data_IF_636857376777
#
_entry.id   IF_636857376777
#
_cell.length_a   1.000
_cell.length_b   1.000
_cell.length_c   1.000
_cell.angle_alpha   90.00
_cell.angle_beta   90.00
_cell.angle_gamma   90.00
#
_symmetry.space_group_name_H-M   'P 1'
#
loop_
_entity.id
_entity.type
_entity.pdbx_description
1 polymer ?
#
# COMPACT_ATOMS: atom_id res chain seq x y z
N UNK A 1 9.33 21.91 7.39
CA UNK A 1 10.32 21.31 8.52
C UNK A 1 10.92 22.33 9.42
N UNK A 2 11.45 23.28 8.67
CA UNK A 2 11.98 24.45 9.92
C UNK A 2 10.98 25.22 10.71
N UNK A 3 9.77 25.34 10.49
CA UNK A 3 9.29 26.30 11.29
C UNK A 3 8.66 25.17 12.82
N UNK A 4 8.83 24.37 12.58
CA UNK A 4 8.03 23.46 13.78
C UNK A 4 9.68 23.27 14.68
N UNK A 5 10.69 22.86 14.10
CA UNK A 5 12.07 22.94 14.50
C UNK A 5 12.40 23.74 15.73
N UNK A 6 11.84 25.53 14.95
CA UNK A 6 11.78 26.95 15.21
C UNK A 6 10.88 27.10 16.45
N UNK A 7 9.45 26.52 16.75
CA UNK A 7 8.77 27.12 17.27
C UNK A 7 8.42 25.36 18.47
N UNK A 8 8.79 24.82 18.49
CA UNK A 8 7.97 23.43 18.81
C UNK A 8 9.50 22.58 19.66
N UNK A 9 10.62 22.68 19.03
CA UNK A 9 11.89 22.02 19.40
C UNK A 9 12.19 20.78 18.58
N UNK A 10 13.20 20.21 18.47
CA UNK A 10 14.09 19.39 17.64
C UNK A 10 13.28 17.89 17.56
N UNK A 11 12.87 17.89 19.36
CA UNK A 11 12.91 16.43 19.67
C UNK A 11 11.27 16.03 19.95
N UNK A 12 10.78 17.23 19.63
CA UNK A 12 9.21 17.11 20.08
C UNK A 12 8.79 16.15 19.17
N UNK A 13 7.46 15.41 19.43
CA UNK A 13 7.30 13.90 19.08
C UNK A 13 6.37 14.41 17.61
N UNK A 14 5.84 16.26 16.96
CA UNK A 14 5.24 16.79 16.52
C UNK A 14 6.09 16.72 15.04
N UNK A 15 6.87 17.24 15.67
CA UNK A 15 8.22 17.51 14.85
C UNK A 15 9.49 16.44 14.12
N UNK A 16 9.16 15.34 14.64
CA UNK A 16 9.89 13.94 14.52
C UNK A 16 8.91 13.30 13.72
N UNK A 17 7.64 13.71 14.14
CA UNK A 17 6.38 12.90 13.09
C UNK A 17 6.31 13.44 11.75
N UNK A 18 6.70 14.77 11.61
CA UNK A 18 6.47 15.41 10.29
C UNK A 18 8.18 14.88 9.71
N UNK A 19 9.47 14.68 10.42
CA UNK A 19 10.54 13.90 9.73
C UNK A 19 10.24 12.77 9.58
N UNK A 20 9.51 11.91 10.29
CA UNK A 20 9.35 10.73 9.39
C UNK A 20 8.56 10.64 8.10
N UNK A 21 7.51 11.37 7.64
CA UNK A 21 6.79 12.51 6.47
C UNK A 21 7.20 12.65 5.40
N UNK A 22 8.39 13.04 5.69
CA UNK A 22 9.55 13.85 4.83
C UNK A 22 10.00 12.65 4.25
N UNK A 23 10.42 11.90 5.00
CA UNK A 23 11.24 10.02 4.86
C UNK A 23 10.44 9.96 3.90
N UNK A 24 9.12 9.33 4.32
CA UNK A 24 8.26 8.59 3.87
C UNK A 24 7.86 9.24 1.97
N UNK A 25 8.00 10.30 2.06
CA UNK A 25 8.21 11.01 0.59
C UNK A 25 9.22 11.15 -0.34
N UNK A 26 9.99 10.60 0.67
CA UNK A 26 11.75 10.63 -0.34
C UNK A 26 11.64 8.70 -0.79
N UNK A 27 11.11 8.16 0.37
CA UNK A 27 10.75 6.80 -0.45
C UNK A 27 9.94 6.35 -1.66
N UNK A 28 8.93 7.23 -1.65
CA UNK A 28 7.97 7.39 -2.87
C UNK A 28 8.64 8.02 -3.82
N UNK A 29 9.62 9.08 -4.06
CA UNK A 29 10.40 9.64 -5.42
C UNK A 29 11.45 8.97 -5.30
N UNK A 30 11.85 7.89 -4.80
CA UNK A 30 13.04 7.11 -5.36
C UNK A 30 14.36 7.41 -4.32
N UNK A 31 14.29 8.03 -3.36
CA UNK A 31 15.73 8.92 -2.32
C UNK A 31 15.67 8.15 -1.61
N UNK A 32 16.03 6.81 -2.02
CA UNK A 32 16.10 5.78 -0.29
C UNK A 32 17.39 5.90 0.49
N UNK A 33 18.15 6.43 0.07
CA UNK A 33 19.57 6.71 0.75
C UNK A 33 19.29 7.91 1.87
N UNK A 34 18.71 8.90 1.12
CA UNK A 34 18.65 9.81 2.27
C UNK A 34 17.49 9.54 2.95
N UNK A 35 16.21 9.08 2.88
CA UNK A 35 15.37 8.42 3.57
C UNK A 35 15.84 7.49 4.91
N UNK A 36 16.68 7.09 4.77
CA UNK A 36 17.39 6.05 5.64
C UNK A 36 18.24 6.71 6.60
N UNK A 37 18.68 8.10 5.98
CA UNK A 37 19.36 8.56 6.98
C UNK A 37 18.27 9.54 7.46
N UNK A 38 17.50 10.20 7.40
CA UNK A 38 16.04 10.62 8.23
C UNK A 38 15.76 9.61 9.25
N UNK A 39 15.13 8.21 8.84
CA UNK A 39 14.88 7.47 9.52
C UNK A 39 16.01 7.19 10.94
N UNK A 40 17.02 6.85 10.84
CA UNK A 40 17.91 6.83 11.05
C UNK A 40 18.04 8.26 12.29
N UNK A 41 18.20 9.21 12.51
CA UNK A 41 18.21 10.65 12.65
C UNK A 41 17.40 10.14 13.79
N UNK A 42 15.55 10.61 13.53
CA UNK A 42 14.79 10.37 14.24
C UNK A 42 14.97 9.60 15.14
N UNK A 43 14.97 8.20 15.04
CA UNK A 43 15.16 7.40 16.43
C UNK A 43 15.91 7.87 16.84
N UNK A 44 16.85 7.93 16.63
CA UNK A 44 18.33 8.33 18.18
C UNK A 44 17.51 9.75 18.77
N UNK A 45 17.09 11.11 17.98
CA UNK A 45 16.45 11.79 18.85
C UNK A 45 15.65 11.50 19.30
N UNK A 46 14.21 10.69 19.07
CA UNK A 46 13.13 9.63 20.17
C UNK A 46 14.00 9.34 21.14
N UNK A 47 14.62 8.42 20.70
CA UNK A 47 15.33 7.48 21.96
C UNK A 47 16.04 8.44 23.10
N UNK A 48 16.61 9.42 22.46
CA UNK A 48 17.60 10.74 23.69
C UNK A 48 15.95 11.09 24.38
N UNK A 49 15.07 11.56 23.88
CA UNK A 49 14.22 12.33 24.45
C UNK A 49 12.91 11.03 25.33
N UNK A 50 13.33 9.83 25.25
CA UNK A 50 12.71 9.33 25.77
C UNK A 50 11.25 8.62 24.98
N UNK A 51 10.60 8.82 23.78
CA UNK A 51 10.28 8.76 22.64
C UNK A 51 10.20 7.51 22.35
N UNK A 52 9.94 6.47 23.00
CA UNK A 52 10.11 4.92 22.87
C UNK A 52 9.24 4.29 21.80
N UNK A 53 8.13 5.22 21.97
CA UNK A 53 7.21 4.25 20.67
C UNK A 53 7.58 5.16 19.08
N UNK A 54 7.68 6.42 18.89
CA UNK A 54 8.64 7.01 18.41
C UNK A 54 9.69 6.56 17.52
N UNK A 55 10.48 5.89 18.80
CA UNK A 55 11.83 5.19 18.71
C UNK A 55 11.55 4.07 17.91
N UNK A 56 10.45 3.14 17.86
CA UNK A 56 10.51 1.99 17.77
C UNK A 56 9.75 2.20 16.20
N UNK A 57 8.59 3.36 15.97
CA UNK A 57 8.10 3.32 14.59
C UNK A 57 8.93 4.25 13.87
N UNK A 58 10.08 4.67 14.41
CA UNK A 58 11.51 4.90 13.12
C UNK A 58 12.20 4.08 12.70
N UNK A 59 12.17 2.99 13.85
CA UNK A 59 13.14 1.93 13.60
C UNK A 59 12.44 0.61 12.51
N UNK A 60 10.89 0.64 12.50
CA UNK A 60 9.78 -0.25 12.17
C UNK A 60 10.35 0.45 10.24
N UNK A 61 9.92 1.48 10.44
CA UNK A 61 10.12 1.84 8.71
C UNK A 61 11.85 2.12 7.99
N UNK A 62 12.94 1.69 8.94
CA UNK A 62 14.10 1.00 8.58
C UNK A 62 14.18 -0.17 8.19
N UNK A 63 13.66 -1.05 8.94
CA UNK A 63 13.34 -2.08 8.51
C UNK A 63 12.24 -2.54 7.13
N UNK A 64 11.18 -1.87 6.92
CA UNK A 64 10.70 -1.92 6.00
C UNK A 64 11.22 -1.59 4.74
N UNK A 65 12.19 -0.29 4.80
CA UNK A 65 12.90 0.24 3.77
C UNK A 65 13.86 -0.73 3.47
N UNK A 66 14.91 -1.47 4.38
CA UNK A 66 16.00 -2.65 4.10
C UNK A 66 15.23 -3.74 3.25
N UNK A 67 13.72 -4.29 3.78
CA UNK A 67 12.78 -5.14 2.94
C UNK A 67 12.82 -4.75 1.37
N UNK A 68 12.40 -3.47 1.38
CA UNK A 68 12.43 -3.05 -0.20
C UNK A 68 13.66 -3.13 -1.12
N UNK A 69 14.74 -3.00 -0.45
CA UNK A 69 15.77 -3.43 -1.01
C UNK A 69 16.60 -4.84 -1.05
N UNK A 70 16.05 -5.39 -0.82
CA UNK A 70 16.57 -6.97 -0.50
C UNK A 70 17.47 -7.31 0.59
N UNK A 71 17.60 -6.54 1.54
CA UNK A 71 18.35 -6.78 2.32
C UNK A 71 17.94 -7.32 3.69
N UNK A 72 17.69 -8.41 3.91
CA UNK A 72 16.46 -9.54 4.83
C UNK A 72 16.98 -9.37 6.08
N UNK A 73 18.82 -9.82 6.42
CA UNK A 73 19.31 -9.55 7.32
C UNK A 73 19.03 -8.46 8.13
N UNK A 74 19.22 -7.15 7.50
CA UNK A 74 19.21 -5.95 7.94
C UNK A 74 17.81 -5.61 8.36
N UNK A 75 16.64 -5.75 7.43
CA UNK A 75 15.22 -5.74 8.04
C UNK A 75 14.76 -6.27 9.21
N UNK A 76 15.35 -7.89 9.20
CA UNK A 76 14.87 -8.65 10.28
C UNK A 76 15.22 -7.73 11.60
N UNK A 77 16.60 -7.50 11.68
CA UNK A 77 17.39 -6.96 12.78
C UNK A 77 16.63 -5.67 13.11
N UNK A 78 16.41 -5.14 12.23
CA UNK A 78 15.85 -3.37 12.60
C UNK A 78 14.36 -3.76 13.15
N UNK A 79 13.55 -4.30 12.52
CA UNK A 79 12.06 -5.27 13.29
C UNK A 79 12.22 -5.75 14.28
N UNK A 80 13.13 -6.34 15.04
CA UNK A 80 13.09 -6.67 16.59
C UNK A 80 13.88 -5.71 17.18
N UNK A 81 14.55 -4.60 16.40
CA UNK A 81 15.11 -3.69 17.51
C UNK A 81 13.87 -2.62 17.71
N UNK A 82 12.81 -2.58 16.80
CA UNK A 82 11.26 -1.95 16.75
C UNK A 82 10.74 -2.47 18.11
N UNK A 83 10.81 -3.80 17.75
CA UNK A 83 9.90 -4.02 18.89
C UNK A 83 10.57 -4.30 20.44
N UNK A 84 11.89 -4.07 20.51
CA UNK A 84 12.64 -3.70 21.83
C UNK A 84 12.95 -2.39 22.11
N UNK A 85 12.35 -1.42 21.43
CA UNK A 85 12.65 0.05 21.39
C UNK A 85 11.02 0.33 22.24
N UNK A 86 9.88 -0.40 21.52
CA UNK A 86 8.33 0.15 21.77
C UNK A 86 8.37 -0.25 23.37
N UNK A 87 7.29 0.48 23.85
CA UNK A 87 6.95 0.62 25.18
C UNK A 87 4.79 0.56 25.71
N UNK A 88 4.23 1.36 24.81
CA UNK A 88 2.91 1.47 24.87
C UNK A 88 2.51 0.53 23.77
N UNK A 89 3.26 0.08 22.75
CA UNK A 89 2.67 -0.13 21.20
C UNK A 89 3.60 -1.54 21.25
N UNK A 90 4.09 -2.78 22.12
CA UNK A 90 5.06 -3.24 22.01
C UNK A 90 4.22 -4.84 21.34
N UNK A 91 2.84 -5.07 20.96
CA UNK A 91 2.37 -5.80 20.67
C UNK A 91 1.75 -5.43 18.70
N UNK A 92 1.90 -4.13 18.83
CA UNK A 92 1.50 -3.82 17.55
C UNK A 92 3.09 -3.89 16.71
N UNK A 93 4.24 -3.98 17.51
CA UNK A 93 5.46 -3.47 16.74
C UNK A 93 5.79 -4.97 16.87
N UNK A 94 5.19 -6.23 17.66
CA UNK A 94 5.68 -7.87 17.77
C UNK A 94 4.97 -7.85 16.07
N UNK A 95 3.21 -7.61 15.89
CA UNK A 95 2.62 -8.00 14.87
C UNK A 95 3.11 -7.87 13.37
N UNK A 96 3.60 -6.22 13.64
CA UNK A 96 4.38 -5.70 12.34
C UNK A 96 5.67 -6.00 11.98
N UNK A 97 6.62 -6.82 12.60
CA UNK A 97 8.03 -7.59 12.92
C UNK A 97 7.45 -8.84 11.63
N UNK A 98 6.65 -9.67 12.39
CA UNK A 98 5.85 -10.93 11.95
C UNK A 98 5.55 -10.76 10.31
N UNK A 99 4.81 -9.70 10.14
CA UNK A 99 4.66 -8.98 8.74
C UNK A 99 6.09 -9.22 8.41
N UNK A 100 7.15 -8.33 8.17
CA UNK A 100 7.79 -8.29 7.99
C UNK A 100 8.36 -9.67 7.60
N UNK A 101 8.66 -10.74 8.76
CA UNK A 101 9.57 -11.31 8.68
C UNK A 101 9.00 -12.61 7.66
N UNK A 102 7.24 -12.43 7.18
CA UNK A 102 6.44 -13.35 6.35
C UNK A 102 6.83 -12.68 5.14
N UNK A 103 6.86 -11.41 4.68
CA UNK A 103 7.40 -11.01 3.41
C UNK A 103 9.16 -11.46 3.08
N UNK A 104 9.90 -11.90 3.91
CA UNK A 104 10.94 -12.40 3.60
C UNK A 104 10.90 -14.19 3.17
N UNK A 105 10.39 -14.57 4.19
CA UNK A 105 9.76 -15.83 3.73
C UNK A 105 9.25 -16.22 2.42
N UNK A 106 8.48 -15.47 2.20
CA UNK A 106 7.57 -15.15 0.88
C UNK A 106 8.64 -14.92 -0.50
N UNK A 107 9.88 -13.97 0.16
CA UNK A 107 11.12 -13.84 -1.44
C UNK A 107 11.88 -15.16 -1.40
N UNK A 108 11.87 -15.69 0.17
CA UNK A 108 12.36 -16.82 -0.02
C UNK A 108 11.89 -18.40 -0.73
N UNK A 109 10.66 -18.11 -1.40
CA UNK A 109 10.18 -19.27 -1.26
C UNK A 109 8.62 -19.69 -0.75
N UNK A 110 8.82 -19.20 0.27
CA UNK A 110 8.08 -20.07 1.52
C UNK A 110 6.46 -19.51 1.05
N UNK A 111 5.62 -20.23 0.39
CA UNK A 111 4.24 -20.21 0.09
C UNK A 111 3.33 -20.14 0.82
N UNK A 112 3.71 -20.78 2.37
CA UNK A 112 2.88 -21.46 3.48
C UNK A 112 3.29 -19.91 4.62
N UNK A 113 3.77 -19.31 4.19
CA UNK A 113 4.43 -18.19 5.35
C UNK A 113 2.94 -17.06 5.31
N UNK A 114 2.07 -16.90 4.64
CA UNK A 114 0.83 -15.96 4.22
C UNK A 114 -0.17 -16.45 5.45
N UNK A 115 -0.69 -17.82 4.97
CA UNK A 115 -1.47 -18.41 5.33
C UNK A 115 -1.16 -18.58 7.34
N UNK A 116 0.10 -19.18 7.19
CA UNK A 116 0.70 -19.14 8.68
C UNK A 116 0.60 -17.82 9.36
N UNK A 117 1.02 -16.75 8.77
CA UNK A 117 0.61 -14.94 9.68
C UNK A 117 -0.83 -15.05 9.80
N UNK A 118 -1.35 -15.01 8.96
CA UNK A 118 -3.24 -14.99 8.67
C UNK A 118 -3.63 -15.34 10.01
N UNK A 119 -3.15 -16.81 9.67
CA UNK A 119 -3.85 -17.41 11.43
C UNK A 119 -3.64 -16.75 12.70
N UNK A 120 -2.31 -16.09 12.89
CA UNK A 120 -1.79 -15.66 13.71
C UNK A 120 -2.19 -14.12 14.35
N UNK A 121 -2.47 -13.32 13.02
CA UNK A 121 -3.42 -12.15 13.23
C UNK A 121 -4.75 -12.33 12.87
N UNK A 122 -5.46 -11.93 14.02
CA UNK A 122 -6.95 -12.18 13.72
C UNK A 122 -7.57 -10.68 14.26
N UNK A 123 -8.45 -10.17 13.63
CA UNK A 123 -9.40 -8.60 13.40
C UNK A 123 -10.59 -9.13 13.65
N UNK A 124 -11.43 -7.75 14.13
CA UNK A 124 -12.57 -8.57 14.11
C UNK A 124 -13.24 -7.61 12.96
N UNK A 125 -14.27 -8.29 12.50
CA UNK A 125 -14.93 -8.04 11.26
C UNK A 125 -15.42 -6.42 11.45
N UNK A 126 -15.27 -5.47 12.54
CA UNK A 126 -15.83 -4.53 12.19
C UNK A 126 -15.00 -3.32 11.63
N UNK A 127 -13.67 -4.23 12.03
CA UNK A 127 -12.05 -3.99 11.07
C UNK A 127 -12.16 -3.34 10.39
N UNK A 128 -11.60 -2.31 9.13
CA UNK A 128 -11.44 -2.08 7.86
C UNK A 128 -10.96 -3.26 7.61
N UNK A 129 -10.60 -4.26 6.35
CA UNK A 129 -9.51 -5.15 6.75
C UNK A 129 -8.08 -5.27 5.58
N UNK A 130 -6.92 -5.28 6.71
CA UNK A 130 -6.01 -5.16 6.17
C UNK A 130 -5.20 -5.92 5.42
N UNK A 131 -4.42 -5.67 4.37
CA UNK A 131 -3.79 -6.84 2.81
C UNK A 131 -2.44 -7.14 4.10
N UNK A 132 -2.14 -7.98 3.86
CA UNK A 132 -1.15 -8.77 4.57
C UNK A 132 -0.57 -8.66 3.19
N UNK A 133 -0.53 -9.15 2.02
CA UNK A 133 -0.13 -9.72 0.36
C UNK A 133 -0.58 -9.42 0.01
N UNK A 134 -0.42 -8.96 -1.58
CA UNK A 134 -0.93 -8.83 -3.00
C UNK A 134 0.37 -9.09 -3.66
N UNK A 135 0.66 -9.87 -4.59
CA UNK A 135 1.71 -10.17 -5.62
C UNK A 135 1.88 -8.71 -6.35
N UNK A 136 2.98 -8.84 -7.26
CA UNK A 136 2.80 -7.93 -8.20
C UNK A 136 1.94 -8.17 -9.10
N UNK A 137 1.41 -6.35 -9.76
CA UNK A 137 0.73 -6.63 -11.28
C UNK A 137 1.91 -7.40 -12.37
N UNK A 138 1.89 -8.03 -12.63
CA UNK A 138 2.38 -8.72 -13.56
C UNK A 138 1.91 -8.28 -15.00
N UNK A 139 2.98 -7.95 -16.16
CA UNK A 139 2.56 -7.93 -17.50
C UNK A 139 2.10 -6.95 -17.91
N UNK A 140 2.06 -5.63 -17.46
CA UNK A 140 2.06 -4.06 -17.67
C UNK A 140 2.77 -3.53 -18.84
N UNK A 141 4.02 -4.76 -18.91
CA UNK A 141 4.78 -3.37 -19.81
C UNK A 141 5.56 -4.69 -20.34
N UNK A 142 4.82 -6.01 -20.53
CA UNK A 142 5.28 -7.69 -21.78
C UNK A 142 5.76 -7.05 -23.29
N UNK A 143 7.00 -7.37 -23.48
CA UNK A 143 7.14 -6.82 -25.24
C UNK A 143 7.00 -8.17 -25.26
N UNK A 144 5.14 -7.29 -26.51
CA UNK A 144 4.41 -8.12 -27.37
C UNK A 144 5.50 -8.44 -29.15
N UNK A 145 5.66 -9.76 -29.13
CA UNK A 145 6.49 -9.53 -30.64
C UNK A 145 6.26 -8.94 -31.84
N UNK A 146 4.89 -8.78 -31.60
CA UNK A 146 4.29 -7.90 -32.53
C UNK A 146 4.48 -6.18 -32.28
N UNK A 147 4.80 -5.33 -31.37
CA UNK A 147 4.80 -4.22 -30.92
C UNK A 147 6.08 -3.20 -31.31
N UNK A 148 6.92 -3.89 -32.46
CA UNK A 148 8.17 -2.86 -32.63
C UNK A 148 7.29 -1.21 -33.43
N UNK A 149 6.16 -1.04 -33.23
CA UNK A 149 5.65 0.49 -33.62
C UNK A 149 4.84 0.98 -33.20
N UNK A 150 3.60 1.18 -31.73
CA UNK A 150 3.48 1.61 -31.51
C UNK A 150 2.89 2.05 -30.22
N UNK A 151 3.58 0.65 -28.99
CA UNK A 151 3.24 0.89 -27.69
C UNK A 151 3.91 2.08 -26.98
N UNK A 152 5.10 2.86 -28.13
CA UNK A 152 6.10 3.74 -27.42
C UNK A 152 5.12 5.04 -26.78
N UNK A 153 3.98 5.31 -26.98
CA UNK A 153 2.99 6.56 -27.28
C UNK A 153 1.64 6.27 -26.33
N UNK A 154 1.22 5.66 -25.85
CA UNK A 154 -0.25 5.72 -25.85
C UNK A 154 -0.19 7.04 -24.57
N UNK A 155 -0.48 7.39 -24.75
CA UNK A 155 -0.50 8.98 -23.84
C UNK A 155 -2.27 8.84 -22.81
N UNK A 156 -3.07 7.52 -23.43
CA UNK A 156 -4.28 7.77 -22.64
C UNK A 156 -4.30 7.09 -21.57
N UNK A 157 -5.06 7.46 -20.69
CA UNK A 157 -5.04 6.57 -19.56
C UNK A 157 -5.96 6.00 -19.37
N UNK A 158 -5.95 4.65 -19.29
CA UNK A 158 -7.14 3.28 -19.11
C UNK A 158 -7.37 3.08 -17.34
N UNK A 159 -8.58 3.14 -17.09
CA UNK A 159 -9.08 2.33 -15.80
C UNK A 159 -10.11 1.35 -15.82
N UNK A 160 -10.18 0.90 -14.58
CA UNK A 160 -11.84 0.22 -14.01
C UNK A 160 -11.81 0.34 -12.85
N UNK A 161 -13.24 0.70 -11.96
CA UNK A 161 -13.72 0.34 -11.40
C UNK A 161 -13.80 -1.43 -11.02
N UNK A 162 -13.27 -2.10 -10.05
CA UNK A 162 -13.73 -3.44 -9.71
C UNK A 162 -13.92 -3.64 -8.40
N UNK A 163 -15.07 -4.20 -8.35
CA UNK A 163 -15.74 -4.94 -6.68
C UNK A 163 -15.53 -6.02 -6.40
N UNK A 164 -15.24 -6.50 -5.48
CA UNK A 164 -14.84 -8.09 -4.75
C UNK A 164 -14.78 -7.88 -3.46
N UNK A 165 -15.03 -9.18 -2.79
CA UNK A 165 -15.77 -9.69 -1.80
C UNK A 165 -14.70 -10.37 -1.11
N UNK A 166 -13.86 -9.48 0.21
CA UNK A 166 -13.27 -10.01 1.15
C UNK A 166 -13.72 -11.10 2.22
N UNK A 167 -13.64 -12.09 2.05
CA UNK A 167 -14.06 -13.27 3.15
C UNK A 167 -13.48 -13.64 4.36
N UNK A 168 -14.07 -13.68 5.19
CA UNK A 168 -13.43 -13.98 6.96
C UNK A 168 -12.28 -15.05 6.48
N UNK A 169 -12.15 -15.46 5.74
CA UNK A 169 -11.01 -16.50 5.72
C UNK A 169 -9.77 -15.71 5.24
N UNK A 170 -9.81 -14.53 4.82
CA UNK A 170 -8.89 -13.52 4.29
C UNK A 170 -8.60 -13.38 2.85
N UNK A 171 -9.56 -14.20 2.18
CA UNK A 171 -9.73 -14.36 0.83
C UNK A 171 -10.52 -13.62 -0.39
N UNK A 172 -9.77 -13.18 -1.15
CA UNK A 172 -10.77 -12.64 -2.01
C UNK A 172 -11.48 -13.65 -3.01
N UNK A 173 -12.97 -12.97 -3.29
CA UNK A 173 -14.04 -14.04 -4.37
C UNK A 173 -14.46 -12.42 -4.89
N UNK A 174 -15.49 -12.84 -5.85
CA UNK A 174 -16.62 -12.15 -6.37
C UNK A 174 -15.99 -11.20 -7.16
N UNK A 175 -15.25 -11.44 -7.93
CA UNK A 175 -14.18 -10.33 -8.47
C UNK A 175 -15.38 -9.46 -9.72
N UNK A 176 -15.81 -8.28 -9.82
CA UNK A 176 -16.45 -7.97 -10.94
C UNK A 176 -15.72 -6.75 -11.46
N UNK A 177 -16.45 -6.36 -12.80
CA UNK A 177 -16.00 -4.78 -13.19
C UNK A 177 -16.94 -3.90 -13.04
N UNK A 178 -17.39 -2.92 -12.46
CA UNK A 178 -18.08 -2.42 -12.56
C UNK A 178 -18.15 -1.12 -13.26
N UNK A 179 -17.19 -0.12 -13.71
CA UNK A 179 -16.93 0.60 -14.96
C UNK A 179 -15.37 0.03 -15.51
N UNK A 180 -15.40 0.21 -16.16
CA UNK A 180 -13.97 -0.17 -17.65
C UNK A 180 -13.82 1.11 -18.73
N UNK A 181 -12.75 1.97 -18.74
CA UNK A 181 -12.30 2.92 -19.95
C UNK A 181 -11.20 2.22 -20.06
N UNK A 182 -11.10 1.12 -20.94
CA UNK A 182 -9.80 0.45 -22.09
C UNK A 182 -9.06 -0.29 -21.38
N UNK A 183 -9.23 -0.57 -20.14
CA UNK A 183 -8.61 -1.70 -19.33
C UNK A 183 -7.88 -2.55 -19.61
N UNK A 184 -8.68 -3.31 -20.79
CA UNK A 184 -8.67 -4.39 -21.79
C UNK A 184 -7.32 -5.41 -22.04
N UNK A 185 -6.16 -4.93 -22.43
CA UNK A 185 -4.80 -5.84 -22.33
C UNK A 185 -4.22 -5.87 -21.26
N UNK A 186 -4.67 -5.11 -20.18
CA UNK A 186 -3.95 -5.56 -18.75
C UNK A 186 -5.29 -5.64 -17.65
N UNK A 187 -6.13 -5.63 -18.20
CA UNK A 187 -7.54 -6.65 -16.92
C UNK A 187 -6.74 -7.91 -16.46
N UNK A 188 -6.52 -8.68 -17.52
CA UNK A 188 -6.02 -10.07 -16.98
C UNK A 188 -5.22 -10.34 -15.62
N UNK A 189 -3.90 -9.45 -15.67
CA UNK A 189 -3.16 -9.33 -15.07
C UNK A 189 -3.56 -8.72 -13.69
N UNK A 190 -4.61 -8.09 -13.64
CA UNK A 190 -5.05 -7.07 -12.64
C UNK A 190 -6.10 -8.05 -11.81
N UNK A 191 -6.98 -8.94 -12.37
CA UNK A 191 -7.58 -9.98 -12.04
C UNK A 191 -6.20 -11.25 -11.16
N UNK A 192 -5.88 -11.50 -11.74
CA UNK A 192 -4.98 -12.69 -11.13
C UNK A 192 -4.17 -11.84 -9.83
N UNK A 193 -4.20 -10.74 -9.62
CA UNK A 193 -3.09 -9.85 -8.35
C UNK A 193 -4.73 -9.87 -7.51
N UNK A 194 -5.68 -9.30 -7.85
CA UNK A 194 -6.57 -9.43 -6.66
C UNK A 194 -6.89 -10.70 -6.29
N UNK A 195 -6.94 -11.78 -7.04
CA UNK A 195 -7.60 -13.22 -6.93
C UNK A 195 -6.29 -13.77 -5.87
N UNK A 196 -5.16 -13.06 -5.88
CA UNK A 196 -3.86 -13.95 -5.46
C UNK A 196 -3.34 -13.27 -4.25
N UNK A 197 -4.79 -11.66 -3.34
CA UNK A 197 -4.87 -10.97 -2.34
C UNK A 197 -4.91 -11.75 -1.34
N UNK A 198 -4.22 -11.79 -0.08
CA UNK A 198 -4.47 -12.19 1.27
C UNK A 198 -4.74 -11.18 2.18
N UNK A 199 -5.81 -11.33 3.00
CA UNK A 199 -6.14 -10.26 3.83
C UNK A 199 -6.06 -10.57 5.64
N UNK A 200 -5.79 -10.23 6.55
CA UNK A 200 -5.87 -10.72 7.50
C UNK A 200 -7.45 -11.58 7.80
N UNK A 201 -7.61 -12.48 8.59
CA UNK A 201 -8.81 -13.49 8.62
C UNK A 201 -9.42 -12.56 9.75
N UNK A 202 -10.73 -12.38 9.52
CA UNK A 202 -11.44 -11.60 10.46
C UNK A 202 -12.82 -12.81 11.52
N UNK A 203 -13.07 -12.57 12.61
CA UNK A 203 -14.42 -13.03 13.22
C UNK A 203 -15.66 -12.70 12.97
N UNK A 204 -15.98 -13.38 12.03
CA UNK A 204 -17.53 -12.76 11.57
C UNK A 204 -18.43 -14.02 11.91
N UNK A 205 -19.45 -13.43 12.31
CA UNK A 205 -20.68 -14.34 12.63
C UNK A 205 -21.26 -15.46 10.88
N UNK A 206 -21.79 -16.63 10.97
CA UNK A 206 -22.25 -17.89 10.60
C UNK A 206 -23.05 -17.44 9.84
N UNK A 207 -22.60 -17.23 8.14
CA UNK A 207 -23.31 -16.60 6.95
C UNK A 207 -22.82 -14.84 6.86
N UNK A 208 -21.87 -14.62 7.67
CA UNK A 208 -21.55 -13.51 6.71
C UNK A 208 -21.12 -13.38 5.39
N UNK A 209 -21.51 -12.49 4.69
CA UNK A 209 -20.76 -12.98 3.06
C UNK A 209 -19.33 -12.37 3.17
N UNK A 210 -18.66 -11.58 4.01
CA UNK A 210 -17.12 -10.30 3.88
C UNK A 210 -17.49 -9.31 3.73
N UNK A 211 -16.39 -8.58 3.51
CA UNK A 211 -16.20 -6.80 3.67
C UNK A 211 -15.98 -6.97 1.70
N UNK A 212 -17.11 -6.09 1.45
CA UNK A 212 -17.17 -5.65 -0.29
C UNK A 212 -15.95 -4.17 -0.49
N UNK A 213 -15.45 -4.71 -1.18
CA UNK A 213 -14.33 -3.49 -1.57
C UNK A 213 -14.70 -3.16 -3.37
N UNK A 214 -14.52 -2.19 -3.69
CA UNK A 214 -13.95 -1.07 -4.66
C UNK A 214 -12.57 -0.55 -4.58
N UNK A 215 -11.99 -0.90 -5.94
CA UNK A 215 -10.80 -0.33 -6.08
C UNK A 215 -10.49 -0.16 -7.41
N UNK A 216 -10.30 1.49 -8.35
CA UNK A 216 -10.36 1.73 -9.36
C UNK A 216 -8.67 1.44 -9.69
N UNK A 217 -8.60 0.97 -10.68
CA UNK A 217 -6.77 0.71 -11.09
C UNK A 217 -6.72 1.81 -12.54
N UNK A 218 -5.96 2.04 -12.29
CA UNK A 218 -5.58 2.96 -13.65
C UNK A 218 -4.15 2.85 -13.64
N UNK A 219 -4.01 2.80 -14.90
CA UNK A 219 -2.83 2.46 -16.25
C UNK A 219 -2.43 3.17 -17.08
N UNK A 220 -0.99 3.74 -16.58
CA UNK A 220 -0.45 4.85 -17.24
C UNK A 220 0.79 5.48 -17.43
N UNK A 221 1.30 5.78 -18.75
CA UNK A 221 2.24 6.25 -18.57
C UNK A 221 3.05 7.18 -18.13
N UNK A 222 4.24 6.73 -17.03
CA UNK A 222 5.34 7.80 -16.57
C UNK A 222 5.83 8.64 -18.22
N UNK A 223 6.17 10.18 -17.25
CA UNK A 223 6.46 11.42 -17.84
C UNK A 223 7.83 11.22 -18.42
N UNK A 224 8.21 11.08 -19.69
CA UNK A 224 9.38 11.04 -20.38
C UNK A 224 9.33 12.34 -21.16
N UNK A 225 10.84 12.83 -21.96
CA UNK A 225 10.73 14.02 -23.28
C UNK A 225 10.81 13.02 -24.59
N UNK A 226 10.21 13.18 -25.54
CA UNK A 226 9.44 12.91 -26.78
C UNK A 226 11.15 12.91 -27.35
N UNK A 227 11.55 12.17 -28.21
CA UNK A 227 12.76 12.64 -29.56
C UNK A 227 12.10 14.04 -30.40
N UNK A 228 12.78 15.02 -30.05
CA UNK A 228 12.11 15.92 -31.08
C UNK A 228 11.51 16.82 -30.38
N UNK A 229 10.75 16.75 -29.09
CA UNK A 229 10.75 17.73 -28.19
C UNK A 229 11.64 18.38 -27.14
N UNK A 230 10.91 19.17 -26.98
CA UNK A 230 11.86 19.68 -25.35
C UNK A 230 10.33 20.05 -24.05
N UNK A 231 9.00 19.63 -24.30
CA UNK A 231 8.01 19.18 -23.19
C UNK A 231 7.91 17.86 -22.79
N UNK A 232 8.15 17.69 -21.31
CA UNK A 232 7.68 16.15 -20.84
C UNK A 232 6.08 15.80 -20.98
N UNK A 233 6.59 14.55 -21.51
CA UNK A 233 4.63 13.91 -22.10
C UNK A 233 4.57 12.71 -21.51
N UNK A 234 3.33 11.85 -21.32
CA UNK A 234 3.51 10.83 -20.87
C UNK A 234 4.02 9.50 -21.92
N UNK A 235 5.08 9.25 -22.23
CA UNK A 235 5.71 8.32 -23.02
C UNK A 235 6.41 7.42 -22.69
N UNK A 236 6.86 7.19 -21.11
CA UNK A 236 7.87 6.01 -21.11
C UNK A 236 6.53 4.70 -20.28
N UNK A 237 7.71 4.11 -19.08
CA UNK A 237 7.11 3.08 -18.77
C UNK A 237 5.60 3.32 -17.99
N UNK A 238 4.65 1.93 -18.68
CA UNK A 238 3.60 2.07 -17.78
C UNK A 238 3.37 1.74 -16.17
N UNK A 239 2.42 2.30 -15.61
CA UNK A 239 2.80 2.50 -14.05
C UNK A 239 1.09 1.87 -13.46
N UNK A 240 0.45 1.36 -12.93
CA UNK A 240 -0.62 1.14 -12.35
C UNK A 240 -0.79 1.74 -11.09
N UNK A 241 -1.97 2.68 -10.83
CA UNK A 241 -2.25 3.50 -10.05
C UNK A 241 -3.49 3.00 -9.23
N UNK A 242 -3.40 2.42 -7.89
CA UNK A 242 -4.78 1.89 -7.06
C UNK A 242 -5.28 2.74 -6.21
N UNK A 243 -6.72 3.21 -6.45
CA UNK A 243 -7.32 3.84 -5.20
C UNK A 243 -8.15 2.96 -4.66
N UNK A 244 -8.49 3.08 -3.51
CA UNK A 244 -9.85 2.00 -2.64
C UNK A 244 -10.80 4.04 -2.79
N UNK A 245 -12.37 3.46 -3.75
CA UNK A 245 -13.35 3.67 -3.74
C UNK A 245 -14.72 3.62 -2.85
N UNK A 246 -14.26 2.45 -2.25
CA UNK A 246 -15.25 1.66 -0.85
C UNK A 246 -16.14 2.56 -0.35
N UNK A 247 -15.34 3.72 0.49
CA UNK A 247 -16.44 4.84 0.96
C UNK A 247 -16.81 5.93 0.40
N UNK A 248 -16.17 6.39 -0.80
CA UNK A 248 -16.58 7.04 -2.01
C UNK A 248 -17.57 6.98 -2.46
N UNK A 249 -17.70 5.34 -2.91
CA UNK A 249 -19.01 4.94 -3.92
C UNK A 249 -20.31 4.84 -3.26
N UNK A 250 -20.27 4.29 -0.99
CA UNK A 250 -20.96 4.18 -0.73
C UNK A 250 -21.72 5.74 -0.21
N UNK A 251 -20.58 6.66 -0.10
CA UNK A 251 -21.24 7.98 0.12
C UNK A 251 -22.24 8.22 -1.40
N UNK A 252 -21.36 7.80 -2.43
CA UNK A 252 -21.98 8.71 -3.76
C UNK A 252 -23.52 7.73 -3.80
N UNK A 253 -23.69 6.67 -3.56
CA UNK A 253 -25.00 5.90 -2.89
C UNK A 253 -26.17 6.23 -2.31
N UNK A 254 -25.48 7.01 -0.80
CA UNK A 254 -26.27 7.20 -0.06
C UNK A 254 -26.87 8.99 -0.78
N UNK A 255 -26.22 9.34 -1.43
CA UNK A 255 -26.50 10.62 -2.09
C UNK A 255 -27.49 10.87 -3.04
N UNK A 256 -27.21 9.70 -4.01
CA UNK A 256 -28.48 9.38 -4.80
C UNK A 256 -29.75 9.03 -4.47
N UNK A 257 -29.73 8.00 -3.26
CA UNK A 257 -30.99 7.80 -2.64
C UNK A 257 -32.05 9.11 -1.80
N UNK A 258 -31.19 9.89 -1.14
CA UNK A 258 -31.25 11.12 -0.91
C UNK A 258 -31.73 12.23 -1.52
N UNK A 259 -31.31 11.55 -2.69
CA UNK A 259 -31.94 12.58 -4.49
C UNK A 259 -33.47 12.51 -4.91
N UNK A 260 -33.44 10.79 -4.57
CA UNK A 260 -34.59 9.70 -5.32
C UNK A 260 -35.52 10.53 -4.43
N UNK A 261 -35.38 10.45 -2.82
CA UNK A 261 -36.60 10.25 -1.95
C UNK A 261 -36.81 11.87 -2.11
N UNK A 262 -36.08 13.12 -2.24
CA UNK A 262 -36.25 14.53 -2.63
C UNK A 262 -37.11 14.40 -3.49
N UNK A 263 -37.02 13.68 -4.90
CA UNK A 263 -37.70 14.09 -6.36
C UNK A 263 -39.32 13.29 -6.08
N UNK A 264 -39.56 11.94 -5.03
CA UNK A 264 -40.21 11.63 -4.81
C UNK A 264 -41.30 12.29 -4.18
N UNK A 265 -41.13 13.38 -3.59
CA UNK A 265 -41.98 14.44 -2.59
C UNK A 265 -42.32 15.76 -3.25
N UNK A 266 -42.33 15.79 -4.51
CA UNK A 266 -42.57 16.70 -5.40
C UNK A 266 -43.75 16.09 -6.46
#
# INVERSE_FOLDING_TARGET
MEVLRRYVGESNVATLGQELSFGDTMVGIGTTGEASAVYRNVQRKAEKAGHSDMAAGAAFRRAWLALTLGRYSDAEHLADEAVALARSNVQLMVELREIVRTRIAISHGDKGAVDALAKRLRQSAAEMPTLIFAPPIDDINRPTAFAQSNIIYDSAIAYADLGFWIRPDGRTSGIEVLRNAGLGPWRPGILRQIKARRYVPFDANSGYPGTYRIERFTVRADYGVPVGSRMKQRIGKLTVHVVDLTQTDAMSAAQRERMQEASAHR
#
